data_IF_069097682100
#
_entry.id   IF_069097682100
#
_cell.length_a   1.000
_cell.length_b   1.000
_cell.length_c   1.000
_cell.angle_alpha   90.00
_cell.angle_beta   90.00
_cell.angle_gamma   90.00
#
_symmetry.space_group_name_H-M   'P 1'
#
loop_
_entity.id
_entity.type
_entity.pdbx_description
1 polymer ?
#
# COMPACT_ATOMS: atom_id res chain seq x y z
N UNK A 1 54.30 -22.08 -13.99
CA UNK A 1 53.80 -20.31 -13.49
C UNK A 1 54.18 -20.40 -12.54
N UNK A 2 55.54 -19.17 -12.06
CA UNK A 2 55.46 -18.76 -10.71
C UNK A 2 54.52 -17.87 -10.35
N UNK A 3 53.61 -18.23 -9.29
CA UNK A 3 52.74 -16.84 -8.94
C UNK A 3 53.55 -16.19 -8.38
N UNK A 4 52.71 -14.90 -8.79
CA UNK A 4 53.15 -13.02 -8.61
C UNK A 4 52.76 -13.34 -6.85
N UNK A 5 53.96 -12.91 -6.21
CA UNK A 5 53.53 -12.70 -4.91
C UNK A 5 52.79 -11.47 -5.29
N UNK A 6 51.68 -11.37 -4.27
CA UNK A 6 50.95 -9.97 -3.75
C UNK A 6 51.70 -9.01 -2.59
N UNK A 7 52.23 -8.24 -3.09
CA UNK A 7 53.08 -7.31 -1.95
C UNK A 7 52.43 -6.85 -0.70
N UNK A 8 52.92 -6.85 0.67
CA UNK A 8 52.47 -6.55 1.47
C UNK A 8 51.51 -5.05 1.61
N UNK A 9 50.32 -4.83 1.70
CA UNK A 9 50.00 -3.56 1.65
C UNK A 9 49.20 -2.76 2.58
N UNK A 10 49.43 -1.42 2.96
CA UNK A 10 48.95 -0.57 4.05
C UNK A 10 47.50 -0.54 3.92
N UNK A 11 46.44 -1.29 4.67
CA UNK A 11 44.96 -0.66 4.43
C UNK A 11 44.37 0.55 5.01
N UNK A 12 44.98 0.41 6.47
CA UNK A 12 44.77 2.33 7.31
C UNK A 12 44.63 3.35 6.48
N UNK A 13 43.49 3.98 6.93
CA UNK A 13 42.30 5.32 6.04
C UNK A 13 44.06 5.89 6.48
N UNK A 14 45.01 6.42 7.18
CA UNK A 14 45.89 7.14 7.50
C UNK A 14 47.44 6.94 6.83
N UNK A 15 47.10 5.49 6.40
CA UNK A 15 48.54 5.04 6.01
C UNK A 15 49.46 4.89 6.97
N UNK A 16 49.26 4.85 8.18
CA UNK A 16 49.81 4.53 9.52
C UNK A 16 50.58 3.15 9.59
N UNK A 17 50.70 2.46 8.63
CA UNK A 17 51.01 0.96 8.89
C UNK A 17 50.62 0.24 10.06
N UNK A 18 49.38 0.77 10.44
CA UNK A 18 49.00 -0.04 11.47
C UNK A 18 48.32 -1.45 11.45
N UNK A 19 47.62 -1.74 9.61
CA UNK A 19 47.12 -2.66 9.66
C UNK A 19 47.67 -2.90 8.15
N UNK A 20 48.68 -4.05 8.20
CA UNK A 20 48.91 -4.24 6.67
C UNK A 20 48.59 -5.80 6.41
N UNK A 21 47.92 -5.74 5.28
CA UNK A 21 47.25 -7.05 4.07
C UNK A 21 48.18 -7.23 3.52
N UNK A 22 48.35 -9.09 3.19
CA UNK A 22 49.01 -9.60 1.87
C UNK A 22 48.29 -10.89 1.84
N UNK A 23 47.74 -10.55 0.25
CA UNK A 23 47.21 -11.56 -0.04
C UNK A 23 47.74 -12.87 -0.63
N UNK A 24 47.59 -13.97 0.30
CA UNK A 24 47.84 -15.42 0.51
C UNK A 24 47.05 -16.40 -0.95
N UNK A 25 45.94 -16.04 -1.03
CA UNK A 25 45.07 -16.90 -2.16
C UNK A 25 44.49 -15.67 -2.44
N UNK A 26 44.26 -15.34 -4.10
CA UNK A 26 43.18 -14.33 -4.23
C UNK A 26 41.82 -15.27 -3.81
N UNK A 27 40.54 -14.31 -3.62
CA UNK A 27 39.04 -14.53 -3.84
C UNK A 27 39.22 -14.69 -5.11
N UNK A 28 36.72 -14.60 -5.36
CA UNK A 28 36.72 -14.71 -6.57
C UNK A 28 35.38 -13.32 -6.81
N UNK A 29 34.73 -12.79 -7.82
CA UNK A 29 34.52 -12.16 -7.59
C UNK A 29 35.12 -10.55 -7.43
N UNK A 30 34.33 -9.39 -7.85
CA UNK A 30 34.74 -8.44 -7.38
C UNK A 30 33.96 -7.13 -6.15
N UNK A 31 32.78 -8.46 -5.13
CA UNK A 31 32.49 -7.86 -4.49
C UNK A 31 33.10 -8.32 -2.94
N UNK A 32 32.75 -7.14 -2.20
CA UNK A 32 33.66 -7.08 -0.82
C UNK A 32 32.67 -7.14 0.26
N UNK A 33 32.64 -7.19 1.44
CA UNK A 33 31.46 -7.22 2.43
C UNK A 33 31.48 -5.75 2.97
N UNK A 34 30.41 -5.21 3.30
CA UNK A 34 30.11 -3.86 3.89
C UNK A 34 29.58 -3.90 5.34
N UNK A 35 29.52 -2.71 5.77
CA UNK A 35 29.42 -2.84 7.34
C UNK A 35 28.28 -2.89 7.48
N UNK A 36 27.70 -3.70 8.65
CA UNK A 36 26.52 -4.42 8.83
C UNK A 36 25.76 -5.93 8.13
N UNK A 37 26.81 -6.30 7.15
CA UNK A 37 27.14 -7.48 6.86
C UNK A 37 27.06 -8.63 7.44
N UNK A 38 26.86 -10.10 7.84
CA UNK A 38 27.21 -10.68 8.62
C UNK A 38 28.30 -11.95 7.86
N UNK A 39 29.05 -11.93 8.29
CA UNK A 39 30.68 -12.33 7.36
C UNK A 39 30.87 -13.99 8.30
N UNK A 40 31.19 -14.79 7.52
CA UNK A 40 31.73 -15.58 7.64
C UNK A 40 33.46 -16.25 7.40
N UNK A 41 34.14 -16.60 8.35
CA UNK A 41 35.53 -16.81 8.43
C UNK A 41 36.12 -17.97 9.20
N UNK A 42 37.51 -18.66 8.05
CA UNK A 42 37.83 -18.93 9.57
C UNK A 42 39.66 -18.39 9.56
N UNK A 43 39.81 -18.49 10.66
CA UNK A 43 41.10 -18.14 11.01
C UNK A 43 42.01 -18.83 12.06
N UNK A 44 43.30 -18.22 11.86
CA UNK A 44 44.22 -18.46 12.73
C UNK A 44 44.92 -17.35 13.49
N UNK A 45 45.26 -17.17 14.29
CA UNK A 45 46.33 -15.86 15.30
C UNK A 45 47.03 -16.59 16.18
N UNK A 46 47.78 -15.51 15.78
CA UNK A 46 49.29 -15.65 16.67
C UNK A 46 49.94 -14.52 16.76
N UNK A 47 51.11 -14.74 17.66
CA UNK A 47 51.65 -13.37 18.03
C UNK A 47 52.45 -13.21 17.04
N UNK A 48 53.59 -12.33 17.38
CA UNK A 48 55.22 -12.17 16.01
C UNK A 48 55.79 -13.36 16.64
N UNK A 49 55.60 -13.72 17.58
CA UNK A 49 57.11 -15.14 18.03
C UNK A 49 56.45 -16.22 17.55
N UNK A 50 55.41 -16.43 16.85
CA UNK A 50 54.45 -17.41 16.07
C UNK A 50 53.40 -18.26 17.12
N UNK A 51 53.68 -18.20 18.48
CA UNK A 51 52.40 -18.80 19.17
C UNK A 51 51.27 -18.11 18.93
N UNK A 52 50.58 -19.24 18.62
CA UNK A 52 48.92 -19.35 18.07
C UNK A 52 48.44 -19.21 19.92
N UNK A 53 47.77 -18.16 19.84
CA UNK A 53 46.07 -17.59 21.01
C UNK A 53 45.45 -18.51 20.20
N UNK A 54 44.55 -18.37 19.67
CA UNK A 54 43.16 -18.80 19.19
C UNK A 54 43.33 -19.13 17.39
N UNK A 55 42.20 -20.10 17.24
CA UNK A 55 42.51 -20.68 15.79
C UNK A 55 40.81 -21.18 15.73
N UNK A 56 40.09 -20.69 14.74
CA UNK A 56 38.90 -21.42 14.22
C UNK A 56 38.79 -22.81 13.71
N UNK A 57 40.09 -22.94 13.23
CA UNK A 57 40.31 -24.63 12.29
C UNK A 57 40.46 -25.55 13.76
N UNK A 58 41.04 -25.28 14.63
CA UNK A 58 40.46 -25.88 15.77
C UNK A 58 39.59 -26.55 16.07
N UNK A 59 38.32 -25.63 16.26
CA UNK A 59 36.97 -25.93 16.31
C UNK A 59 35.88 -26.67 15.21
N UNK A 60 37.05 -26.38 14.06
CA UNK A 60 36.40 -27.31 12.78
C UNK A 60 34.13 -26.15 12.64
N UNK A 61 34.86 -25.12 13.21
CA UNK A 61 33.72 -24.42 13.02
C UNK A 61 34.07 -22.95 12.38
N UNK A 62 32.92 -22.28 11.38
CA UNK A 62 33.43 -21.25 10.64
C UNK A 62 33.03 -19.76 12.41
N UNK A 63 33.70 -18.96 12.08
CA UNK A 63 33.44 -17.80 13.12
C UNK A 63 32.46 -16.85 12.33
N UNK A 64 31.11 -16.46 12.33
CA UNK A 64 30.24 -15.65 11.96
C UNK A 64 30.47 -14.47 12.72
N UNK A 65 30.46 -13.09 12.58
CA UNK A 65 30.16 -11.81 13.04
C UNK A 65 29.39 -10.86 11.96
N UNK A 66 28.75 -9.43 13.06
CA UNK A 66 28.74 -8.27 12.53
C UNK A 66 29.93 -7.50 11.41
N UNK A 67 30.32 -7.35 10.77
CA UNK A 67 31.12 -6.43 9.98
C UNK A 67 30.86 -4.57 10.46
N UNK A 68 32.07 -4.40 10.71
CA UNK A 68 32.20 -2.75 10.82
C UNK A 68 31.31 -2.32 12.16
N UNK A 69 30.86 -3.26 13.15
CA UNK A 69 30.02 -3.06 14.23
C UNK A 69 30.86 -2.89 15.31
N UNK A 70 32.04 -2.96 15.51
CA UNK A 70 33.42 -3.53 16.57
C UNK A 70 32.78 -4.49 17.39
N UNK A 71 32.31 -5.64 16.94
CA UNK A 71 32.18 -6.96 17.42
C UNK A 71 33.93 -7.48 17.40
N UNK A 72 34.59 -7.23 16.76
CA UNK A 72 36.10 -7.98 16.67
C UNK A 72 36.69 -5.95 16.13
N UNK A 73 38.04 -6.70 16.44
CA UNK A 73 38.99 -6.33 17.15
C UNK A 73 39.34 -4.42 15.81
N UNK A 74 39.60 -3.63 15.50
CA UNK A 74 39.66 -2.52 14.37
C UNK A 74 40.42 -3.19 13.37
N UNK A 75 41.53 -3.73 13.66
CA UNK A 75 41.89 -4.76 12.50
C UNK A 75 41.03 -5.29 11.56
N UNK A 76 40.28 -6.49 12.05
CA UNK A 76 39.38 -7.55 11.68
C UNK A 76 38.26 -6.18 10.89
N UNK A 77 37.77 -5.55 11.41
CA UNK A 77 36.50 -4.26 10.59
C UNK A 77 37.27 -3.60 9.74
N UNK A 78 38.44 -3.20 9.71
CA UNK A 78 39.03 -2.85 8.27
C UNK A 78 39.63 -3.60 6.69
N UNK A 79 39.98 -4.68 7.80
CA UNK A 79 40.79 -5.81 6.88
C UNK A 79 39.95 -6.93 5.93
N UNK A 80 38.87 -7.33 6.28
CA UNK A 80 37.64 -8.26 6.15
C UNK A 80 36.93 -7.68 5.27
N UNK A 81 36.59 -6.33 5.33
CA UNK A 81 36.18 -5.17 4.25
C UNK A 81 36.67 -5.14 3.02
N UNK A 82 37.51 -5.35 3.00
CA UNK A 82 38.54 -5.46 1.59
C UNK A 82 39.20 -6.65 1.07
N UNK A 83 38.62 -7.73 1.54
CA UNK A 83 38.48 -9.12 1.31
C UNK A 83 37.52 -9.12 0.24
N UNK A 84 37.92 -10.62 -1.04
CA UNK A 84 36.79 -11.35 -2.11
C UNK A 84 36.45 -12.32 -1.01
N UNK A 85 35.11 -12.99 -1.97
CA UNK A 85 35.15 -14.36 -1.14
C UNK A 85 35.85 -15.43 -1.67
N UNK A 86 36.43 -16.06 -1.36
CA UNK A 86 37.53 -16.97 -1.19
C UNK A 86 38.58 -16.94 -0.97
N UNK A 87 38.81 -15.42 -0.75
CA UNK A 87 39.88 -14.82 -0.17
C UNK A 87 40.79 -15.52 0.55
N UNK A 88 42.39 -15.63 0.94
CA UNK A 88 43.27 -16.09 1.92
C UNK A 88 44.02 -14.89 2.15
N UNK A 89 43.78 -14.49 3.20
CA UNK A 89 44.85 -13.22 3.57
C UNK A 89 45.24 -13.59 5.10
N UNK A 90 46.87 -12.59 4.70
CA UNK A 90 47.57 -12.19 6.34
C UNK A 90 47.57 -10.85 6.84
N UNK A 91 47.02 -10.87 7.64
CA UNK A 91 46.54 -9.48 8.22
C UNK A 91 47.96 -8.67 9.75
N UNK A 92 48.72 -8.18 9.03
CA UNK A 92 49.72 -8.01 10.25
C UNK A 92 49.03 -6.52 11.37
N UNK A 93 48.41 -7.23 12.49
CA UNK A 93 47.44 -5.65 12.85
C UNK A 93 48.73 -5.17 14.35
N UNK A 94 48.62 -3.98 14.15
CA UNK A 94 49.91 -3.21 15.79
C UNK A 94 48.98 -3.13 16.77
N UNK A 95 49.39 -2.62 18.05
CA UNK A 95 48.07 -3.09 19.27
C UNK A 95 47.35 -1.68 18.86
N UNK A 96 47.18 -0.08 18.04
CA UNK A 96 46.12 0.47 17.74
C UNK A 96 45.10 -0.06 17.72
N UNK A 97 45.19 -1.03 16.87
CA UNK A 97 44.26 -1.83 15.67
C UNK A 97 44.26 -3.18 16.52
N UNK A 98 44.07 -3.65 17.58
CA UNK A 98 44.14 -4.51 18.30
C UNK A 98 43.40 -4.01 19.73
N UNK A 99 44.36 -5.01 20.36
CA UNK A 99 44.17 -5.04 21.56
C UNK A 99 44.66 -3.96 23.01
N UNK A 100 45.44 -3.00 22.28
CA UNK A 100 46.00 -2.03 22.71
C UNK A 100 47.50 -2.40 24.10
N UNK A 101 47.49 -1.40 25.30
CA UNK A 101 48.03 -1.77 26.30
C UNK A 101 47.78 -2.69 26.95
N UNK A 102 45.99 -2.42 26.95
CA UNK A 102 45.55 -3.32 27.99
C UNK A 102 45.88 -4.85 28.01
N UNK A 103 45.76 -5.02 26.38
CA UNK A 103 45.96 -6.44 25.92
C UNK A 103 44.93 -7.68 26.19
N UNK A 104 44.69 -8.77 26.46
CA UNK A 104 43.72 -9.49 26.94
C UNK A 104 44.35 -10.40 27.25
N UNK A 105 44.93 -10.70 28.36
CA UNK A 105 45.36 -11.48 29.67
C UNK A 105 44.23 -12.86 29.43
N UNK A 106 44.83 -13.87 29.87
CA UNK A 106 46.34 -14.24 29.59
C UNK A 106 47.03 -14.82 28.30
N UNK A 107 46.22 -14.72 27.39
CA UNK A 107 46.50 -15.33 25.79
C UNK A 107 47.33 -13.83 25.06
N UNK A 108 46.70 -12.71 25.04
CA UNK A 108 47.29 -11.58 24.47
C UNK A 108 48.20 -10.65 25.38
N UNK A 109 49.49 -10.25 25.65
CA UNK A 109 50.18 -9.26 26.59
C UNK A 109 49.64 -7.98 26.26
N UNK A 110 49.87 -6.97 26.96
CA UNK A 110 49.96 -5.66 26.60
C UNK A 110 50.56 -5.22 25.38
N UNK A 111 50.15 -4.27 24.29
CA UNK A 111 50.74 -3.77 23.31
C UNK A 111 51.62 -4.47 22.49
N UNK A 112 51.18 -6.31 22.06
CA UNK A 112 51.03 -7.35 20.78
C UNK A 112 50.55 -6.59 19.87
N UNK A 113 51.29 -7.39 19.09
CA UNK A 113 51.16 -7.22 17.64
C UNK A 113 50.72 -8.46 16.89
N UNK A 114 49.27 -8.03 16.78
CA UNK A 114 48.61 -9.67 16.41
C UNK A 114 49.05 -9.78 14.87
N UNK A 115 49.09 -11.66 14.26
CA UNK A 115 49.06 -11.63 13.45
C UNK A 115 47.88 -12.90 12.84
N UNK A 116 47.10 -12.58 11.72
CA UNK A 116 46.00 -13.24 11.71
C UNK A 116 45.77 -13.74 10.44
N UNK A 117 45.94 -15.35 9.93
CA UNK A 117 45.59 -15.68 8.57
C UNK A 117 43.91 -15.76 8.60
N UNK A 118 43.16 -15.11 7.59
CA UNK A 118 42.06 -15.40 7.57
C UNK A 118 41.76 -15.88 6.22
N UNK A 119 40.26 -16.89 6.15
CA UNK A 119 40.04 -17.38 4.73
C UNK A 119 38.47 -16.96 4.74
N UNK A 120 38.24 -15.64 3.87
CA UNK A 120 36.47 -15.19 3.81
C UNK A 120 36.02 -16.35 2.76
N UNK A 121 35.07 -16.84 3.86
CA UNK A 121 34.08 -18.10 2.78
C UNK A 121 32.46 -17.07 2.17
N UNK A 122 32.11 -16.07 2.52
CA UNK A 122 31.49 -15.31 2.36
C UNK A 122 30.39 -14.39 3.12
N UNK A 123 29.23 -13.66 3.32
CA UNK A 123 28.68 -12.85 4.27
C UNK A 123 27.13 -12.80 3.90
N UNK A 124 26.03 -13.00 4.68
CA UNK A 124 25.33 -12.43 4.78
C UNK A 124 24.56 -11.49 5.37
N UNK A 125 24.18 -10.48 4.24
CA UNK A 125 23.94 -8.77 4.78
C UNK A 125 22.75 -8.79 5.99
N UNK A 126 22.40 -8.40 6.58
CA UNK A 126 21.57 -7.97 7.85
C UNK A 126 20.37 -7.50 7.23
N UNK A 127 20.28 -7.46 5.94
CA UNK A 127 19.49 -7.22 4.95
C UNK A 127 19.43 -7.87 3.63
N UNK A 128 18.45 -8.82 3.06
CA UNK A 128 18.32 -9.28 2.43
C UNK A 128 19.80 -9.60 1.25
N UNK A 129 20.19 -10.78 1.33
CA UNK A 129 21.53 -11.08 0.30
C UNK A 129 21.07 -12.19 -0.39
N UNK A 130 20.56 -12.80 -1.32
CA UNK A 130 20.66 -13.38 -2.86
C UNK A 130 21.50 -12.44 -3.07
N UNK A 131 21.98 -13.41 -4.22
CA UNK A 131 23.31 -12.56 -5.43
C UNK A 131 22.79 -11.60 -6.32
N UNK A 132 22.16 -10.82 -5.78
CA UNK A 132 20.71 -9.96 -6.05
C UNK A 132 20.04 -9.38 -5.02
N UNK A 133 19.98 -8.41 -4.14
CA UNK A 133 18.71 -7.42 -3.81
C UNK A 133 18.80 -5.97 -4.17
N UNK A 134 18.68 -5.52 -4.93
CA UNK A 134 18.04 -3.82 -4.89
C UNK A 134 17.54 -4.01 -3.77
N UNK A 135 17.49 -2.78 -2.90
CA UNK A 135 16.26 -2.01 -2.54
C UNK A 135 14.88 -3.02 -3.04
N UNK A 136 13.91 -3.43 -2.17
CA UNK A 136 12.35 -3.41 -2.76
C UNK A 136 12.11 -1.89 -2.24
N UNK A 137 11.34 -1.39 -3.69
CA UNK A 137 10.67 0.24 -2.87
C UNK A 137 8.71 -0.30 -3.53
N UNK A 138 8.33 -1.71 -3.41
CA UNK A 138 7.54 -1.98 -3.86
C UNK A 138 6.49 -1.73 -2.32
N UNK A 139 5.41 -1.45 -2.77
CA UNK A 139 4.67 -1.15 -1.69
C UNK A 139 3.77 -2.46 -0.85
N UNK A 140 4.08 -3.66 -1.60
CA UNK A 140 3.73 -4.58 -0.75
C UNK A 140 4.79 -5.85 -0.54
N UNK A 141 6.25 -5.17 -0.64
CA UNK A 141 7.31 -6.27 -0.66
C UNK A 141 7.35 -7.45 -1.75
N UNK A 142 7.43 -7.37 -2.61
CA UNK A 142 6.89 -8.35 -3.75
C UNK A 142 8.16 -8.32 -4.77
N UNK A 143 9.03 -7.77 -4.50
CA UNK A 143 10.03 -7.20 -5.72
C UNK A 143 9.60 -6.92 -6.84
N UNK A 144 8.33 -6.32 -7.08
CA UNK A 144 7.85 -5.54 -8.48
C UNK A 144 9.00 -3.79 -9.00
N UNK A 145 9.70 -3.52 -7.67
CA UNK A 145 10.47 -2.02 -7.84
C UNK A 145 11.73 -2.32 -7.13
N UNK A 146 12.66 -2.58 -7.46
CA UNK A 146 13.93 -3.04 -6.96
C UNK A 146 14.83 -1.92 -7.66
N UNK A 147 15.44 -1.37 -6.61
CA UNK A 147 16.56 -0.05 -6.84
C UNK A 147 18.30 -0.44 -6.27
N UNK A 148 19.06 -0.39 -7.38
CA UNK A 148 20.41 -0.49 -6.90
C UNK A 148 21.01 1.26 -7.11
N UNK A 149 21.43 1.91 -5.86
CA UNK A 149 22.09 2.98 -5.79
C UNK A 149 23.61 2.77 -6.79
N UNK A 150 23.86 3.70 -7.26
CA UNK A 150 25.38 3.89 -8.23
C UNK A 150 25.61 4.78 -7.34
N UNK A 151 24.57 5.75 -7.44
CA UNK A 151 25.60 6.93 -6.71
C UNK A 151 24.56 7.96 -5.64
N UNK A 152 25.12 7.74 -4.46
CA UNK A 152 24.45 8.32 -3.13
C UNK A 152 23.87 9.65 -3.87
N UNK A 153 23.02 10.14 -3.34
CA UNK A 153 22.18 10.92 -3.37
C UNK A 153 23.12 12.22 -1.78
N UNK A 154 22.15 13.74 -1.97
CA UNK A 154 22.65 14.53 -1.08
C UNK A 154 20.97 14.63 -0.08
N UNK A 155 21.43 14.79 1.01
CA UNK A 155 20.80 15.73 2.42
C UNK A 155 19.95 14.28 2.73
N UNK A 156 18.74 14.51 3.59
CA UNK A 156 18.23 13.70 4.39
C UNK A 156 16.60 13.46 4.17
N UNK A 157 16.06 14.25 3.12
CA UNK A 157 14.84 14.72 2.56
C UNK A 157 14.67 13.67 1.74
N UNK A 158 13.23 13.54 1.09
CA UNK A 158 13.04 13.01 0.05
C UNK A 158 11.57 13.50 -0.32
N UNK A 159 11.33 13.11 -1.67
CA UNK A 159 9.84 13.79 -2.25
C UNK A 159 8.75 13.18 -1.72
N UNK A 160 7.73 14.39 -1.23
CA UNK A 160 6.76 13.90 -0.72
C UNK A 160 5.48 13.74 -2.05
N UNK A 161 4.47 13.14 -1.76
CA UNK A 161 3.08 13.07 -2.39
C UNK A 161 3.00 14.20 -3.35
N UNK A 162 2.94 14.93 -4.25
CA UNK A 162 2.73 16.34 -4.60
C UNK A 162 3.87 17.04 -4.78
N UNK A 163 5.46 16.80 -4.68
CA UNK A 163 6.34 17.22 -4.84
C UNK A 163 6.64 18.01 -6.38
N UNK A 164 7.30 18.47 -6.48
CA UNK A 164 7.95 18.83 -7.97
C UNK A 164 9.51 18.19 -7.84
N UNK A 165 9.41 17.39 -9.22
CA UNK A 165 10.27 16.58 -9.54
C UNK A 165 11.27 17.22 -10.44
N UNK A 166 12.31 16.76 -10.69
CA UNK A 166 13.46 17.41 -11.83
C UNK A 166 14.11 15.92 -11.84
N UNK A 167 13.68 15.17 -12.64
CA UNK A 167 14.63 13.80 -13.27
C UNK A 167 15.29 13.43 -14.79
N UNK A 168 15.93 13.10 -14.79
CA UNK A 168 16.67 12.67 -15.92
C UNK A 168 16.51 10.75 -15.79
N UNK A 169 15.68 10.30 -17.24
CA UNK A 169 16.21 8.29 -16.59
C UNK A 169 16.30 8.41 -18.34
N UNK A 170 16.75 6.85 -18.29
CA UNK A 170 16.86 6.12 -19.40
C UNK A 170 16.27 4.46 -19.24
N UNK A 171 14.65 4.56 -20.22
CA UNK A 171 14.18 3.37 -19.93
C UNK A 171 14.88 2.32 -21.03
N UNK A 172 15.07 0.86 -20.88
CA UNK A 172 15.52 -0.26 -21.75
C UNK A 172 14.74 -1.36 -21.26
N UNK A 173 14.83 -1.95 -22.35
CA UNK A 173 14.32 -3.42 -21.94
C UNK A 173 15.32 -4.62 -23.09
N UNK A 174 15.68 -5.69 -22.22
CA UNK A 174 16.88 -5.88 -22.76
C UNK A 174 18.07 -5.27 -23.04
N UNK A 175 18.92 -4.76 -24.00
CA UNK A 175 19.83 -4.00 -24.57
C UNK A 175 19.19 -2.57 -25.39
N UNK A 176 17.97 -3.01 -25.43
CA UNK A 176 16.85 -2.33 -26.44
C UNK A 176 17.01 -0.39 -25.59
N UNK A 177 17.24 0.82 -25.63
CA UNK A 177 17.43 2.06 -25.32
C UNK A 177 15.90 1.91 -26.02
N UNK A 178 14.81 2.88 -25.08
CA UNK A 178 13.05 3.03 -25.80
C UNK A 178 12.88 4.80 -25.46
N UNK A 179 13.43 5.12 -24.19
CA UNK A 179 13.39 6.07 -23.80
C UNK A 179 14.16 7.13 -23.03
N UNK A 180 14.55 7.96 -23.47
CA UNK A 180 15.63 8.99 -22.42
C UNK A 180 15.39 10.40 -22.80
N UNK A 181 15.06 11.07 -21.45
CA UNK A 181 14.68 12.60 -21.33
C UNK A 181 14.84 12.65 -19.69
N UNK A 182 14.80 14.07 -19.71
CA UNK A 182 14.46 14.71 -18.91
C UNK A 182 12.87 15.28 -18.51
N UNK A 183 12.74 15.03 -17.34
CA UNK A 183 11.35 15.75 -17.18
C UNK A 183 10.89 16.21 -15.67
N UNK A 184 10.15 17.47 -16.13
CA UNK A 184 9.65 18.15 -14.82
C UNK A 184 8.03 17.60 -14.23
N UNK A 185 7.84 16.98 -13.20
CA UNK A 185 6.33 16.48 -13.09
C UNK A 185 6.12 16.65 -11.44
N UNK A 186 5.00 16.57 -11.03
CA UNK A 186 4.45 16.05 -9.47
C UNK A 186 4.29 14.99 -9.65
N UNK A 187 4.89 14.18 -8.12
CA UNK A 187 5.16 12.82 -7.24
C UNK A 187 3.47 12.82 -6.98
N UNK A 188 2.79 11.40 -7.36
CA UNK A 188 1.43 10.49 -7.91
C UNK A 188 0.57 11.41 -8.98
N UNK A 189 1.62 12.81 -9.72
CA UNK A 189 1.06 12.60 -10.88
C UNK A 189 1.75 11.63 -12.35
N UNK A 190 2.57 11.14 -12.06
CA UNK A 190 3.60 10.50 -13.55
C UNK A 190 2.62 10.41 -14.38
N UNK A 191 1.71 9.81 -14.34
CA UNK A 191 1.01 9.60 -16.01
C UNK A 191 0.76 10.84 -16.66
N UNK A 192 0.68 11.94 -16.27
CA UNK A 192 0.40 13.21 -16.89
C UNK A 192 1.60 13.83 -18.19
N UNK A 193 3.05 13.15 -17.31
CA UNK A 193 4.35 13.11 -17.77
C UNK A 193 4.80 12.09 -18.53
N UNK A 194 3.25 10.74 -18.62
CA UNK A 194 4.10 9.83 -19.54
C UNK A 194 5.02 8.64 -18.56
N UNK A 195 5.17 9.18 -17.26
CA UNK A 195 5.99 8.47 -16.25
C UNK A 195 5.46 7.59 -15.81
N UNK A 196 6.01 5.93 -15.83
CA UNK A 196 5.16 4.82 -15.50
C UNK A 196 5.03 4.73 -13.62
N UNK A 197 4.23 4.67 -13.04
CA UNK A 197 3.84 4.02 -12.14
C UNK A 197 4.86 3.93 -10.84
N UNK A 198 6.22 2.63 -11.63
CA UNK A 198 7.10 2.36 -10.98
C UNK A 198 8.32 3.93 -10.81
N UNK A 199 8.33 4.25 -11.61
CA UNK A 199 8.76 5.44 -11.59
C UNK A 199 8.69 6.45 -10.37
N UNK A 200 7.40 6.68 -10.25
CA UNK A 200 6.92 7.59 -9.13
C UNK A 200 7.06 7.18 -8.04
N UNK A 201 6.51 6.04 -7.88
CA UNK A 201 6.87 4.91 -6.55
C UNK A 201 8.41 4.97 -6.05
N UNK A 202 9.32 5.00 -7.21
CA UNK A 202 11.13 4.93 -6.52
C UNK A 202 11.09 6.08 -6.34
N UNK A 203 10.75 7.43 -7.21
CA UNK A 203 11.58 8.82 -6.69
C UNK A 203 11.21 9.43 -5.50
N UNK A 204 10.14 9.22 -5.08
CA UNK A 204 9.90 8.86 -4.02
C UNK A 204 10.78 8.77 -2.65
N UNK A 205 11.63 7.67 -3.08
CA UNK A 205 12.27 7.03 -2.20
C UNK A 205 13.97 7.21 -2.17
N UNK A 206 14.20 8.68 -3.26
CA UNK A 206 15.48 8.97 -4.01
C UNK A 206 16.03 10.37 -3.39
N UNK A 207 17.52 10.45 -3.02
CA UNK A 207 18.14 11.45 -2.80
C UNK A 207 17.96 12.47 -3.39
N UNK A 208 18.42 13.77 -3.58
CA UNK A 208 18.49 14.87 -4.60
C UNK A 208 20.29 14.46 -5.01
N UNK A 209 20.68 14.79 -6.36
CA UNK A 209 21.49 14.43 -6.75
C UNK A 209 21.95 12.25 -6.88
N UNK A 210 20.92 11.79 -6.40
CA UNK A 210 20.65 10.15 -6.01
C UNK A 210 20.88 9.83 -7.67
N UNK A 211 21.66 8.78 -8.15
CA UNK A 211 21.80 7.63 -9.29
C UNK A 211 21.73 6.36 -9.13
N UNK A 212 20.74 5.70 -9.42
CA UNK A 212 20.01 4.52 -9.45
C UNK A 212 19.76 3.84 -11.05
N UNK A 213 20.28 2.29 -10.67
CA UNK A 213 19.21 1.20 -11.83
C UNK A 213 18.06 0.88 -11.68
N UNK A 214 17.17 1.11 -11.48
CA UNK A 214 15.69 0.33 -11.22
C UNK A 214 15.26 -0.42 -12.19
N UNK A 215 15.00 -1.74 -11.77
CA UNK A 215 14.64 -3.01 -12.08
C UNK A 215 13.01 -2.63 -11.75
N UNK A 216 12.03 -2.92 -13.01
CA UNK A 216 10.72 -2.79 -12.44
C UNK A 216 9.88 -4.17 -13.35
N UNK A 217 9.04 -4.34 -12.39
CA UNK A 217 8.35 -5.52 -12.89
C UNK A 217 7.06 -5.20 -13.82
N UNK A 218 6.34 -6.19 -14.90
CA UNK A 218 5.51 -4.99 -15.68
C UNK A 218 4.41 -4.67 -15.30
N UNK A 219 3.80 -5.00 -14.06
CA UNK A 219 2.81 -4.78 -13.05
C UNK A 219 3.03 -3.11 -12.52
N UNK A 220 3.88 -2.85 -12.67
CA UNK A 220 4.67 -1.21 -12.49
C UNK A 220 5.04 -0.72 -13.27
N UNK A 221 5.10 -1.05 -14.70
CA UNK A 221 5.16 -0.50 -15.85
C UNK A 221 4.09 -0.56 -17.06
N UNK A 222 4.17 -1.26 -18.38
CA UNK A 222 3.12 -1.06 -19.14
C UNK A 222 2.33 -2.12 -18.88
N UNK A 223 2.46 -3.22 -18.06
CA UNK A 223 1.80 -4.45 -17.52
C UNK A 223 1.56 -5.37 -19.25
N UNK A 224 0.33 -6.02 -18.94
CA UNK A 224 0.08 -7.13 -20.17
C UNK A 224 -0.71 -5.93 -21.74
N UNK A 225 -0.69 -4.78 -21.67
CA UNK A 225 -0.65 -4.27 -22.53
C UNK A 225 0.22 -3.78 -23.40
N UNK A 226 1.87 -3.24 -22.76
CA UNK A 226 2.91 -3.29 -23.42
C UNK A 226 2.65 -1.49 -23.68
N UNK A 227 3.55 -0.86 -24.45
CA UNK A 227 3.67 0.00 -24.94
C UNK A 227 4.10 0.35 -26.87
N UNK A 228 3.20 -0.09 -27.56
CA UNK A 228 3.75 -0.43 -29.22
C UNK A 228 4.23 1.18 -29.56
N UNK A 229 4.04 2.20 -28.91
CA UNK A 229 4.56 3.57 -29.69
C UNK A 229 6.07 3.65 -29.34
N UNK A 230 6.54 3.36 -28.22
CA UNK A 230 7.67 3.03 -27.55
C UNK A 230 8.51 1.43 -27.88
N UNK A 231 7.97 0.47 -28.51
CA UNK A 231 8.56 -0.97 -28.85
C UNK A 231 8.66 -1.61 -27.81
N UNK A 232 7.69 -1.29 -26.32
CA UNK A 232 7.80 -2.22 -25.48
C UNK A 232 6.37 -3.60 -25.98
N UNK A 233 7.09 -4.59 -25.66
CA UNK A 233 6.32 -5.72 -25.86
C UNK A 233 5.23 -5.43 -24.54
N UNK A 234 4.28 -6.20 -24.21
CA UNK A 234 3.23 -6.78 -23.16
C UNK A 234 4.36 -7.41 -22.27
N UNK A 235 4.24 -7.31 -20.92
CA UNK A 235 4.63 -8.09 -19.75
C UNK A 235 5.87 -8.02 -20.08
N UNK A 236 6.55 -7.12 -20.16
CA UNK A 236 8.15 -6.76 -21.11
C UNK A 236 8.61 -6.20 -18.87
N UNK A 237 9.36 -7.26 -18.63
CA UNK A 237 10.39 -5.97 -17.49
C UNK A 237 11.46 -4.89 -18.04
N UNK A 238 11.08 -3.85 -17.37
CA UNK A 238 12.26 -2.92 -17.56
C UNK A 238 13.32 -2.39 -16.52
N UNK A 239 14.25 -1.99 -17.04
CA UNK A 239 15.28 -1.38 -16.67
C UNK A 239 15.40 0.00 -16.66
N UNK A 240 15.23 1.30 -15.89
CA UNK A 240 15.72 2.31 -15.48
C UNK A 240 16.57 2.67 -15.13
N UNK A 241 17.88 3.74 -15.73
CA UNK A 241 18.89 4.32 -14.94
C UNK A 241 18.35 6.01 -14.70
N UNK A 242 18.07 6.11 -13.32
CA UNK A 242 17.74 7.60 -13.08
C UNK A 242 18.65 8.66 -12.33
N UNK A 243 18.21 9.47 -12.23
CA UNK A 243 18.96 10.46 -11.97
C UNK A 243 18.28 11.95 -11.55
N UNK A 244 17.86 11.57 -9.96
CA UNK A 244 17.09 12.83 -9.33
C UNK A 244 18.10 14.43 -9.13
N UNK A 245 17.50 15.10 -10.09
CA UNK A 245 18.31 16.32 -10.03
C UNK A 245 18.42 17.06 -8.88
N UNK A 246 16.83 17.37 -8.58
CA UNK A 246 16.29 18.28 -7.92
C UNK A 246 14.95 18.23 -7.26
N UNK A 247 14.25 18.58 -6.29
CA UNK A 247 13.32 18.29 -6.05
C UNK A 247 12.61 19.13 -5.10
N UNK A 248 11.29 19.74 -4.93
CA UNK A 248 10.27 20.53 -3.98
C UNK A 248 9.56 20.13 -3.54
N UNK A 249 9.30 20.03 -2.20
CA UNK A 249 8.21 18.62 -1.21
C UNK A 249 6.90 19.78 -1.37
N UNK A 250 5.96 19.08 -2.20
CA UNK A 250 4.34 20.05 -1.39
C UNK A 250 4.65 19.85 0.16
N UNK A 251 3.64 21.33 0.58
CA UNK A 251 3.37 21.11 2.29
C UNK A 251 2.19 20.82 2.17
N UNK A 252 2.33 19.84 3.09
CA UNK A 252 1.73 19.02 4.12
C UNK A 252 0.53 19.57 4.39
N UNK A 253 -1.03 19.38 4.66
CA UNK A 253 -1.89 19.99 4.58
C UNK A 253 -1.90 21.04 6.31
N UNK A 254 -1.35 20.31 7.32
CA UNK A 254 -0.50 21.39 8.28
C UNK A 254 -0.18 22.58 8.24
N UNK A 255 0.68 22.09 7.23
CA UNK A 255 1.61 23.84 6.89
C UNK A 255 0.77 24.32 5.99
N UNK A 256 -0.23 24.28 5.57
CA UNK A 256 -0.73 25.58 4.77
C UNK A 256 -1.53 26.20 5.57
N UNK A 257 -1.23 27.74 4.84
CA UNK A 257 -2.57 29.01 5.43
C UNK A 257 -4.10 28.52 4.47
N UNK A 258 -5.05 29.30 4.95
CA UNK A 258 -6.45 28.05 4.94
C UNK A 258 -6.52 28.84 3.40
N UNK A 259 -5.88 30.46 2.99
CA UNK A 259 -6.25 30.78 1.39
C UNK A 259 -5.54 29.83 0.69
N UNK A 260 -4.39 29.64 1.32
CA UNK A 260 -3.18 28.68 -0.18
C UNK A 260 -3.96 27.10 0.04
N UNK A 261 -4.71 26.39 0.99
CA UNK A 261 -5.61 25.34 0.69
C UNK A 261 -6.62 25.37 -0.39
N UNK A 262 -7.46 26.87 -0.12
CA UNK A 262 -8.22 27.62 -1.16
C UNK A 262 -7.55 27.29 -2.59
N UNK A 263 -6.50 27.40 -3.10
CA UNK A 263 -5.54 28.04 -3.90
C UNK A 263 -5.42 26.79 -4.57
N UNK A 264 -4.85 25.80 -3.60
CA UNK A 264 -4.46 24.49 -3.88
C UNK A 264 -5.34 23.38 -4.58
N UNK A 265 -6.61 24.01 -4.11
CA UNK A 265 -8.31 23.31 -4.13
C UNK A 265 -8.54 23.34 -5.36
N UNK A 266 -8.67 24.72 -5.62
CA UNK A 266 -8.83 24.99 -7.40
C UNK A 266 -8.39 24.72 -8.42
N UNK A 267 -6.83 24.80 -7.84
CA UNK A 267 -5.89 24.15 -9.28
C UNK A 267 -6.19 22.24 -9.13
N UNK A 268 -6.44 21.80 -8.14
CA UNK A 268 -6.59 20.57 -8.10
C UNK A 268 -8.23 20.11 -8.95
N UNK A 269 -9.32 20.78 -8.80
CA UNK A 269 -10.55 20.90 -9.32
C UNK A 269 -10.34 20.65 -10.88
N UNK A 270 -9.41 21.74 -11.52
CA UNK A 270 -8.98 21.74 -12.92
C UNK A 270 -8.15 20.70 -12.90
N UNK A 271 -7.06 20.84 -12.81
CA UNK A 271 -6.41 18.66 -12.88
C UNK A 271 -7.56 17.65 -13.18
N UNK A 272 -8.41 17.38 -12.07
CA UNK A 272 -9.21 16.52 -12.13
C UNK A 272 -10.14 16.60 -13.08
N UNK A 273 -10.56 18.16 -13.33
CA UNK A 273 -11.53 17.89 -14.34
C UNK A 273 -10.93 17.86 -15.90
N UNK A 274 -9.51 18.09 -16.08
CA UNK A 274 -8.96 17.56 -17.02
C UNK A 274 -8.56 15.75 -17.52
N UNK A 275 -8.51 15.38 -16.31
CA UNK A 275 -8.41 13.62 -16.11
C UNK A 275 -9.81 13.15 -16.72
N UNK A 276 -11.05 13.86 -16.03
CA UNK A 276 -11.97 13.42 -16.74
C UNK A 276 -12.21 13.06 -17.70
N UNK A 277 -12.49 14.29 -18.66
CA UNK A 277 -12.26 14.34 -20.10
C UNK A 277 -10.79 13.38 -20.61
N UNK A 278 -10.22 13.27 -20.13
CA UNK A 278 -9.05 12.52 -20.58
C UNK A 278 -9.68 10.86 -20.23
N UNK A 279 -10.69 10.19 -19.86
CA UNK A 279 -10.91 9.01 -19.33
C UNK A 279 -10.51 8.46 -18.06
N UNK A 280 -9.70 8.68 -17.65
CA UNK A 280 -8.53 8.73 -16.54
C UNK A 280 -9.42 8.94 -15.12
N UNK A 281 -10.72 8.66 -15.14
CA UNK A 281 -11.68 8.37 -13.69
C UNK A 281 -10.78 8.68 -12.64
N UNK A 282 -9.68 7.07 -12.06
CA UNK A 282 -9.59 7.23 -10.86
C UNK A 282 -8.37 7.77 -10.59
N UNK A 283 -7.63 8.94 -11.40
CA UNK A 283 -7.08 9.56 -11.28
C UNK A 283 -7.70 10.66 -10.80
N UNK A 284 -8.40 11.40 -11.92
CA UNK A 284 -9.29 12.51 -11.27
C UNK A 284 -9.77 12.52 -9.89
N UNK A 285 -10.35 11.24 -9.30
CA UNK A 285 -11.06 10.83 -8.34
C UNK A 285 -9.67 11.39 -6.94
N UNK A 286 -8.76 11.10 -7.28
CA UNK A 286 -7.80 11.28 -6.34
C UNK A 286 -7.64 13.05 -6.26
N UNK A 287 -7.51 14.18 -7.08
CA UNK A 287 -7.90 15.13 -7.44
C UNK A 287 -9.09 15.91 -6.44
N UNK A 288 -10.15 15.41 -6.75
CA UNK A 288 -11.11 16.25 -6.28
C UNK A 288 -11.10 15.67 -4.36
N UNK A 289 -10.71 14.36 -4.37
CA UNK A 289 -10.23 13.93 -3.02
C UNK A 289 -9.17 14.88 -2.17
N UNK A 290 -8.30 15.53 -3.04
CA UNK A 290 -7.54 16.58 -2.47
C UNK A 290 -8.10 17.93 -2.16
N UNK A 291 -9.41 18.35 -3.20
CA UNK A 291 -10.00 19.18 -2.79
C UNK A 291 -10.48 19.46 -1.78
N UNK A 292 -11.47 18.05 -1.15
CA UNK A 292 -12.19 17.62 -0.23
C UNK A 292 -10.98 17.61 1.39
N UNK A 293 -9.88 16.80 1.09
CA UNK A 293 -9.33 17.18 2.09
C UNK A 293 -8.41 18.53 2.50
N UNK A 294 -8.48 19.32 2.16
CA UNK A 294 -8.13 20.85 1.68
C UNK A 294 -9.06 21.11 2.80
N UNK A 295 -10.42 21.00 2.23
CA UNK A 295 -11.60 22.07 2.72
C UNK A 295 -12.71 21.65 3.39
N UNK A 296 -12.47 20.36 3.47
CA UNK A 296 -13.91 19.69 4.25
C UNK A 296 -14.14 20.07 5.26
N UNK A 297 -12.63 19.91 6.36
CA UNK A 297 -13.01 20.92 7.71
C UNK A 297 -12.72 22.33 7.84
N UNK A 298 -12.14 23.02 6.84
CA UNK A 298 -11.66 24.39 7.03
C UNK A 298 -12.24 25.64 7.55
N UNK A 299 -12.49 25.70 8.45
CA UNK A 299 -13.88 26.51 9.29
C UNK A 299 -13.60 27.55 9.40
N UNK A 300 -12.08 28.47 8.63
CA UNK A 300 -11.76 29.53 9.42
C UNK A 300 -11.98 30.76 8.07
N UNK A 301 -12.05 30.39 7.55
CA UNK A 301 -11.90 31.33 6.02
C UNK A 301 -13.34 32.36 5.72
N UNK A 302 -13.58 33.34 5.93
CA UNK A 302 -14.72 34.02 6.03
C UNK A 302 -15.07 35.02 4.64
N UNK A 303 -16.22 35.40 4.54
CA UNK A 303 -16.44 35.99 3.53
C UNK A 303 -16.75 35.56 2.17
N UNK A 304 -15.80 36.33 1.07
CA UNK A 304 -16.21 35.83 -0.14
C UNK A 304 -15.33 34.08 -0.67
N UNK A 305 -13.95 34.17 0.28
CA UNK A 305 -13.20 32.46 0.45
C UNK A 305 -13.95 31.78 0.99
N UNK A 306 -15.66 32.38 1.91
CA UNK A 306 -15.77 31.09 2.71
C UNK A 306 -17.25 30.25 1.66
N UNK A 307 -17.49 30.95 1.14
CA UNK A 307 -18.49 30.62 0.08
C UNK A 307 -17.66 30.16 -1.39
N UNK A 308 -16.75 30.51 -1.78
CA UNK A 308 -15.95 29.59 -2.56
C UNK A 308 -15.49 28.86 -2.22
N UNK A 309 -14.89 28.22 -0.87
CA UNK A 309 -15.14 27.10 -0.74
C UNK A 309 -16.01 26.17 -0.30
N UNK A 310 -17.19 26.77 0.13
CA UNK A 310 -18.36 25.71 -0.17
C UNK A 310 -18.39 25.36 -1.55
N UNK A 311 -18.65 25.63 -2.46
CA UNK A 311 -18.53 25.74 -3.93
C UNK A 311 -17.84 24.82 -4.52
N UNK A 312 -16.34 25.03 -3.85
CA UNK A 312 -16.00 23.97 -4.84
C UNK A 312 -15.71 22.55 -3.82
N UNK A 313 -16.37 22.45 -2.36
CA UNK A 313 -16.53 21.56 -2.10
C UNK A 313 -17.44 20.72 -2.48
N UNK A 314 -18.65 21.50 -2.88
CA UNK A 314 -19.59 20.47 -3.28
C UNK A 314 -19.47 20.26 -4.55
N UNK A 315 -19.19 20.98 -5.50
CA UNK A 315 -18.28 20.65 -7.08
C UNK A 315 -17.41 19.34 -6.96
N UNK A 316 -16.63 19.62 -5.96
CA UNK A 316 -15.52 18.22 -5.76
C UNK A 316 -16.81 17.18 -5.80
N UNK A 317 -17.70 16.93 -4.65
CA UNK A 317 -18.72 15.77 -4.37
C UNK A 317 -19.18 15.30 -5.77
N UNK A 318 -19.99 16.20 -6.25
CA UNK A 318 -20.61 16.31 -7.50
C UNK A 318 -20.03 15.43 -8.72
N UNK A 319 -18.26 16.28 -8.90
CA UNK A 319 -17.37 15.78 -10.13
C UNK A 319 -17.35 13.93 -9.08
N UNK A 320 -16.96 13.54 -8.16
CA UNK A 320 -16.36 12.45 -7.10
C UNK A 320 -17.38 11.26 -8.26
N UNK A 321 -19.25 11.89 -7.33
CA UNK A 321 -20.07 11.15 -8.05
C UNK A 321 -20.04 10.78 -9.47
N UNK A 322 -19.99 11.38 -10.29
CA UNK A 322 -19.47 11.84 -12.05
C UNK A 322 -18.61 10.59 -11.95
N UNK A 323 -17.66 10.32 -11.44
CA UNK A 323 -16.44 9.50 -11.49
C UNK A 323 -16.99 8.37 -11.33
N UNK A 324 -17.62 8.11 -9.99
CA UNK A 324 -18.09 6.69 -10.04
C UNK A 324 -18.72 6.29 -10.08
N UNK A 325 -19.75 6.86 -10.83
CA UNK A 325 -21.07 6.45 -11.80
C UNK A 325 -20.31 6.13 -13.55
N UNK A 326 -19.15 6.31 -13.67
CA UNK A 326 -18.22 5.81 -14.88
C UNK A 326 -17.75 4.97 -14.40
N UNK A 327 -17.28 4.45 -13.29
CA UNK A 327 -16.89 3.22 -12.59
C UNK A 327 -17.57 2.14 -12.16
N UNK A 328 -18.82 2.25 -11.74
CA UNK A 328 -19.94 1.50 -12.07
C UNK A 328 -19.93 1.55 -10.40
N UNK A 329 -19.47 2.26 -9.48
CA UNK A 329 -18.98 1.97 -7.92
C UNK A 329 -20.72 3.32 -7.34
N UNK A 330 -21.43 2.29 -7.46
CA UNK A 330 -22.47 2.95 -7.22
C UNK A 330 -22.77 3.13 -5.25
N UNK A 331 -22.35 2.42 -4.82
CA UNK A 331 -22.20 3.16 -3.00
C UNK A 331 -21.57 4.18 -3.14
N UNK A 332 -20.55 4.29 -3.54
CA UNK A 332 -19.81 5.79 -3.73
C UNK A 332 -20.49 7.22 -4.25
N UNK A 333 -20.86 6.30 -5.26
CA UNK A 333 -22.10 7.44 -6.12
C UNK A 333 -23.08 8.25 -4.92
N UNK A 334 -23.61 7.00 -4.20
CA UNK A 334 -24.71 7.87 -3.11
C UNK A 334 -24.21 8.66 -2.05
N UNK A 335 -23.16 8.14 -1.34
CA UNK A 335 -22.34 8.86 -0.50
C UNK A 335 -22.13 10.50 -1.05
N UNK A 336 -21.56 10.61 -1.71
CA UNK A 336 -20.93 11.68 -2.65
C UNK A 336 -22.23 12.89 -2.91
N UNK A 337 -22.97 12.04 -3.37
CA UNK A 337 -24.43 12.75 -3.48
C UNK A 337 -25.39 13.22 -2.30
N UNK A 338 -24.76 12.76 -1.34
CA UNK A 338 -25.43 12.99 0.11
C UNK A 338 -24.56 13.99 0.59
N UNK A 339 -23.27 13.60 0.82
CA UNK A 339 -22.74 15.02 1.09
C UNK A 339 -22.92 16.47 0.20
N UNK A 340 -23.27 16.32 -1.19
CA UNK A 340 -23.87 17.58 -2.30
C UNK A 340 -24.88 17.69 -1.40
N UNK A 341 -25.94 16.97 -1.11
CA UNK A 341 -27.23 17.69 -0.68
C UNK A 341 -27.70 18.52 0.56
N UNK A 342 -26.26 17.48 1.50
CA UNK A 342 -26.19 18.65 2.86
C UNK A 342 -25.36 19.65 2.63
N UNK A 343 -24.82 20.31 1.48
CA UNK A 343 -23.98 21.21 1.00
C UNK A 343 -25.32 22.25 0.55
N UNK A 344 -25.87 21.78 -0.33
CA UNK A 344 -26.96 22.66 -1.21
C UNK A 344 -28.49 21.30 -1.87
N UNK A 345 -28.99 21.35 -0.46
CA UNK A 345 -30.27 20.39 -0.63
C UNK A 345 -31.10 21.03 -2.02
N UNK A 346 -31.34 21.75 -2.73
CA UNK A 346 -31.86 22.17 -4.11
C UNK A 346 -30.66 21.47 -5.36
N UNK A 347 -29.73 21.06 -5.40
CA UNK A 347 -28.29 20.83 -6.08
C UNK A 347 -29.39 19.53 -6.87
N UNK A 348 -29.63 19.95 -8.54
CA UNK A 348 -30.91 19.24 -9.61
C UNK A 348 -29.68 17.90 -9.66
N UNK A 349 -28.23 18.31 -10.00
CA UNK A 349 -27.06 17.32 -10.55
C UNK A 349 -26.93 16.01 -9.06
N UNK A 350 -27.18 16.62 -8.37
CA UNK A 350 -26.65 15.53 -6.67
C UNK A 350 -28.05 14.34 -7.00
N UNK A 351 -29.67 14.84 -7.19
CA UNK A 351 -30.51 13.85 -7.63
C UNK A 351 -30.17 13.24 -8.38
N UNK A 352 -30.06 13.96 -9.88
CA UNK A 352 -30.09 13.10 -10.66
C UNK A 352 -29.13 11.66 -10.96
N UNK A 353 -27.79 12.19 -10.19
CA UNK A 353 -27.05 11.17 -10.04
C UNK A 353 -27.08 10.33 -9.30
N UNK A 354 -27.77 10.42 -8.26
CA UNK A 354 -27.71 9.12 -7.31
C UNK A 354 -29.52 8.46 -7.47
N UNK A 355 -30.15 8.87 -7.89
CA UNK A 355 -31.30 8.41 -9.03
C UNK A 355 -30.61 7.37 -10.08
N UNK A 356 -29.67 8.18 -11.02
CA UNK A 356 -29.06 7.07 -11.36
C UNK A 356 -28.17 5.67 -10.86
N UNK A 357 -27.73 5.86 -9.64
CA UNK A 357 -27.05 5.13 -8.89
C UNK A 357 -28.40 4.17 -8.10
N UNK A 358 -29.47 4.45 -7.85
CA UNK A 358 -30.30 3.89 -7.38
C UNK A 358 -30.87 2.84 -8.14
N UNK A 359 -31.12 3.61 -9.74
CA UNK A 359 -31.45 2.73 -10.46
C UNK A 359 -30.91 1.53 -10.83
N UNK A 360 -29.22 2.06 -10.73
CA UNK A 360 -28.46 0.80 -11.13
C UNK A 360 -28.01 -0.62 -10.53
N UNK A 361 -28.52 -0.13 -9.31
CA UNK A 361 -28.53 -0.69 -7.94
C UNK A 361 -29.83 -1.74 -7.72
N UNK A 362 -31.38 -1.45 -8.86
CA UNK A 362 -32.30 -2.08 -9.02
C UNK A 362 -33.16 -1.59 -8.09
N UNK A 363 -33.08 -0.84 -7.46
CA UNK A 363 -33.60 0.11 -6.47
C UNK A 363 -34.26 1.13 -6.78
N UNK A 364 -35.44 0.66 -7.67
CA UNK A 364 -36.26 1.34 -8.65
C UNK A 364 -37.51 2.37 -7.98
N UNK A 365 -37.95 2.18 -7.16
CA UNK A 365 -38.85 3.24 -5.79
C UNK A 365 -38.12 4.66 -5.38
N UNK A 366 -37.03 4.26 -4.62
CA UNK A 366 -35.72 5.44 -4.57
C UNK A 366 -35.12 6.16 -5.75
N UNK A 367 -35.03 5.54 -6.93
CA UNK A 367 -34.17 6.36 -8.26
C UNK A 367 -35.72 6.97 -8.50
N UNK A 368 -36.54 6.43 -8.75
CA UNK A 368 -37.64 7.26 -8.83
C UNK A 368 -38.33 8.75 -8.45
N UNK A 369 -38.08 8.44 -6.72
CA UNK A 369 -38.22 9.21 -6.23
C UNK A 369 -37.27 10.71 -6.48
N UNK A 370 -36.01 10.28 -6.44
CA UNK A 370 -35.06 10.96 -6.84
C UNK A 370 -34.77 12.02 -8.31
N UNK A 371 -35.89 11.16 -9.00
CA UNK A 371 -36.09 11.56 -10.62
C UNK A 371 -37.03 12.54 -10.32
N UNK A 372 -38.02 12.25 -9.81
CA UNK A 372 -39.27 12.98 -9.81
C UNK A 372 -38.67 14.62 -9.32
N UNK A 373 -37.84 14.81 -7.85
CA UNK A 373 -36.95 15.52 -7.29
C UNK A 373 -36.42 16.78 -8.46
N UNK A 374 -35.70 15.49 -8.90
CA UNK A 374 -35.18 16.73 -9.97
C UNK A 374 -36.06 17.14 -11.07
N UNK A 375 -37.24 17.07 -11.42
CA UNK A 375 -38.40 17.38 -11.99
C UNK A 375 -39.05 18.33 -11.39
N UNK A 376 -38.92 18.49 -10.31
CA UNK A 376 -39.80 19.00 -9.09
C UNK A 376 -38.72 21.09 -9.06
N UNK A 377 -37.69 20.20 -9.24
CA UNK A 377 -36.47 21.83 -9.24
C UNK A 377 -36.37 22.01 -10.90
N UNK A 378 -36.10 21.15 -11.96
CA UNK A 378 -35.37 21.11 -13.04
C UNK A 378 -37.02 20.88 -14.00
N UNK A 379 -38.13 21.58 -14.00
CA UNK A 379 -39.40 20.74 -15.07
C UNK A 379 -39.13 20.97 -16.22
N UNK A 380 -37.44 21.24 -17.16
CA UNK A 380 -37.56 21.30 -18.38
C UNK A 380 -36.62 20.08 -18.75
N UNK A 381 -36.24 19.26 -17.42
CA UNK A 381 -35.10 18.52 -17.69
C UNK A 381 -35.69 16.77 -18.20
N UNK A 382 -35.96 16.71 -19.39
CA UNK A 382 -36.42 15.33 -20.50
C UNK A 382 -35.98 14.51 -19.77
N UNK A 383 -34.54 14.12 -19.77
CA UNK A 383 -33.69 13.12 -19.61
C UNK A 383 -34.66 12.29 -18.09
N UNK A 384 -34.78 13.33 -16.58
CA UNK A 384 -35.38 12.36 -15.46
C UNK A 384 -36.51 12.65 -16.05
N UNK A 385 -37.63 13.19 -16.25
CA UNK A 385 -39.01 12.83 -16.68
C UNK A 385 -39.33 11.41 -17.24
N UNK A 386 -38.11 11.07 -18.47
CA UNK A 386 -38.18 9.88 -19.46
C UNK A 386 -37.19 8.97 -18.22
N UNK A 387 -36.66 9.04 -17.15
CA UNK A 387 -36.28 7.85 -16.06
C UNK A 387 -37.34 7.74 -15.20
N UNK A 388 -37.96 8.55 -14.83
CA UNK A 388 -39.65 8.33 -13.92
C UNK A 388 -40.01 7.11 -14.48
N UNK A 389 -40.61 7.60 -16.12
CA UNK A 389 -41.32 6.57 -16.60
C UNK A 389 -41.09 5.32 -17.09
N UNK A 390 -39.37 4.78 -16.97
CA UNK A 390 -38.86 3.86 -17.08
C UNK A 390 -38.85 3.39 -15.49
N UNK A 391 -38.61 3.80 -14.68
CA UNK A 391 -38.64 3.19 -13.03
C UNK A 391 -40.04 3.08 -12.70
N UNK A 392 -41.35 3.20 -13.12
CA UNK A 392 -42.48 2.91 -13.06
C UNK A 392 -42.84 1.54 -13.64
N UNK A 393 -42.09 1.44 -15.00
CA UNK A 393 -42.38 0.67 -15.78
C UNK A 393 -41.57 -0.74 -15.11
N UNK A 394 -40.30 -0.66 -14.61
CA UNK A 394 -39.08 -1.66 -13.97
C UNK A 394 -40.38 -1.80 -12.73
N UNK A 395 -40.62 -1.46 -11.95
CA UNK A 395 -41.42 -1.35 -10.37
C UNK A 395 -43.01 -2.36 -10.92
N UNK A 396 -43.79 -2.05 -11.88
CA UNK A 396 -44.90 -2.49 -12.65
C UNK A 396 -44.64 -3.76 -12.93
N UNK A 397 -43.14 -4.07 -13.81
CA UNK A 397 -42.72 -5.65 -14.45
C UNK A 397 -42.42 -5.90 -12.93
N UNK A 398 -41.66 -5.91 -11.89
CA UNK A 398 -41.66 -6.89 -10.38
C UNK A 398 -42.81 -7.09 -9.50
N UNK A 399 -43.63 -5.91 -9.61
CA UNK A 399 -44.49 -6.61 -8.84
C UNK A 399 -45.92 -7.28 -9.75
N UNK A 400 -45.79 -7.40 -10.63
CA UNK A 400 -46.10 -8.36 -11.84
C UNK A 400 -45.46 -10.05 -11.90
N UNK A 401 -43.96 -10.12 -12.10
CA UNK A 401 -43.03 -11.23 -11.24
C UNK A 401 -44.01 -11.43 -10.07
N UNK A 402 -43.56 -10.92 -8.74
CA UNK A 402 -43.80 -11.65 -7.64
C UNK A 402 -45.24 -12.19 -7.56
N UNK A 403 -46.17 -11.52 -8.06
CA UNK A 403 -47.78 -12.02 -7.80
C UNK A 403 -47.54 -13.29 -8.84
N UNK A 404 -46.90 -13.32 -9.88
CA UNK A 404 -46.92 -15.11 -10.33
C UNK A 404 -45.64 -15.75 -9.60
N UNK A 405 -45.34 -15.40 -9.30
CA UNK A 405 -44.52 -15.99 -8.47
C UNK A 405 -45.14 -16.42 -6.88
N UNK A 406 -45.50 -15.42 -6.37
CA UNK A 406 -46.21 -16.37 -4.98
C UNK A 406 -47.50 -16.96 -5.38
N UNK A 407 -48.20 -16.84 -6.99
CA UNK A 407 -49.56 -17.61 -6.93
C UNK A 407 -48.80 -18.88 -7.47
N UNK A 408 -48.12 -19.06 -7.94
CA UNK A 408 -47.26 -20.48 -8.44
C UNK A 408 -46.99 -21.23 -7.27
N UNK A 409 -46.31 -20.39 -6.15
CA UNK A 409 -46.09 -21.00 -4.81
C UNK A 409 -47.50 -21.34 -3.81
N UNK A 410 -48.53 -20.66 -3.88
CA UNK A 410 -49.81 -20.64 -3.39
C UNK A 410 -49.74 -21.70 -3.90
N UNK A 411 -50.16 -22.18 -5.76
CA UNK A 411 -50.77 -23.27 -6.20
C UNK A 411 -50.07 -24.39 -5.78
N UNK A 412 -48.63 -24.57 -5.46
CA UNK A 412 -47.62 -25.40 -4.92
C UNK A 412 -47.87 -26.11 -3.97
N UNK A 413 -48.14 -25.14 -2.90
CA UNK A 413 -48.63 -25.54 -1.55
C UNK A 413 -50.06 -26.64 -0.82
N UNK A 414 -50.95 -25.41 -1.91
CA UNK A 414 -51.80 -26.53 -1.67
C UNK A 414 -52.43 -27.75 -1.66
N UNK A 415 -51.42 -27.43 -3.78
CA UNK A 415 -51.46 -29.40 -4.09
C UNK A 415 -50.56 -30.03 -3.13
N UNK A 416 -49.80 -29.48 -2.49
CA UNK A 416 -49.21 -30.45 -1.47
C UNK A 416 -50.27 -31.02 -0.29
N UNK A 417 -50.51 -30.08 -0.05
CA UNK A 417 -51.35 -30.22 1.52
C UNK A 417 -52.84 -31.22 0.96
N UNK A 418 -52.88 -31.25 -0.17
CA UNK A 418 -53.85 -31.70 -0.87
C UNK A 418 -53.25 -33.49 -1.31
N UNK A 419 -52.21 -33.67 -0.82
CA UNK A 419 -51.68 -34.92 -1.08
C UNK A 419 -51.03 -35.78 0.24
N UNK A 420 -51.33 -34.87 1.44
CA UNK A 420 -51.14 -34.99 2.87
C UNK A 420 -52.58 -36.42 2.99
N UNK A 421 -52.39 -37.59 3.45
CA UNK A 421 -53.25 -38.40 3.73
C UNK A 421 -54.41 -37.69 4.97
N UNK A 422 -55.81 -37.63 4.87
CA UNK A 422 -56.90 -36.77 5.55
C UNK A 422 -56.64 -37.50 7.03
N UNK A 423 -55.85 -37.82 7.28
CA UNK A 423 -55.37 -38.94 9.03
C UNK A 423 -54.47 -37.95 9.74
N UNK A 424 -53.70 -37.09 9.36
CA UNK A 424 -52.86 -36.13 9.47
C UNK A 424 -53.00 -34.83 10.31
N UNK A 425 -54.25 -34.45 10.24
CA UNK A 425 -55.37 -33.48 10.98
C UNK A 425 -55.62 -34.51 12.25
N UNK A 426 -55.29 -35.03 13.58
CA UNK A 426 -55.82 -34.89 14.94
C UNK A 426 -56.59 -33.99 15.00
N UNK A 427 -57.97 -34.12 15.59
CA UNK A 427 -58.52 -33.46 16.25
C UNK A 427 -58.07 -33.54 17.17
N UNK A 428 -56.83 -32.43 17.82
CA UNK A 428 -56.28 -31.83 18.86
C UNK A 428 -56.28 -31.04 19.44
N UNK A 429 -57.88 -30.43 19.61
CA UNK A 429 -58.39 -29.43 20.49
C UNK A 429 -59.84 -29.90 21.71
N UNK A 430 -60.00 -31.35 21.71
CA UNK A 430 -59.93 -31.77 22.52
C UNK A 430 -59.52 -32.29 24.25
N UNK A 431 -57.87 -32.17 24.07
CA UNK A 431 -57.53 -31.74 25.54
C UNK A 431 -56.48 -30.83 25.06
N UNK A 432 -56.85 -29.70 25.80
CA UNK A 432 -55.97 -28.67 26.04
C UNK A 432 -55.22 -29.17 27.15
N UNK A 433 -54.41 -30.33 27.15
CA UNK A 433 -53.33 -30.77 27.72
C UNK A 433 -52.29 -30.08 27.97
N UNK A 434 -51.47 -29.28 29.22
CA UNK A 434 -50.74 -28.27 29.56
C UNK A 434 -49.50 -28.65 28.31
N UNK A 435 -48.76 -27.53 27.52
CA UNK A 435 -48.09 -26.95 27.23
C UNK A 435 -47.05 -27.89 27.36
N UNK A 436 -46.06 -29.36 27.47
CA UNK A 436 -45.13 -29.34 27.40
C UNK A 436 -43.91 -29.24 27.14
N UNK A 437 -43.20 -28.26 28.00
CA UNK A 437 -42.39 -27.29 27.64
C UNK A 437 -40.90 -27.98 27.48
N UNK A 438 -40.84 -28.72 26.79
CA UNK A 438 -39.81 -29.80 26.53
C UNK A 438 -38.77 -28.99 26.17
N UNK A 439 -39.18 -28.15 24.75
CA UNK A 439 -38.28 -26.60 24.45
C UNK A 439 -37.66 -26.31 25.20
N UNK A 440 -37.62 -25.71 26.27
CA UNK A 440 -37.40 -25.17 27.52
C UNK A 440 -36.30 -25.35 27.86
N UNK A 441 -35.52 -26.85 27.67
CA UNK A 441 -34.61 -27.23 28.66
C UNK A 441 -33.60 -26.33 28.20
N UNK A 442 -33.26 -25.38 28.91
CA UNK A 442 -31.90 -24.12 29.03
C UNK A 442 -32.52 -23.07 28.52
N UNK A 443 -33.75 -22.67 28.58
CA UNK A 443 -34.42 -21.09 28.84
C UNK A 443 -34.92 -20.47 30.08
N UNK A 444 -34.28 -19.68 30.71
CA UNK A 444 -34.32 -18.97 32.02
C UNK A 444 -36.08 -18.65 31.79
N UNK A 445 -36.70 -19.11 32.67
CA UNK A 445 -38.05 -18.65 33.61
C UNK A 445 -38.30 -16.97 33.25
N UNK A 446 -39.45 -16.41 32.44
CA UNK A 446 -39.52 -15.60 32.22
C UNK A 446 -39.14 -13.57 32.88
N UNK A 447 -39.68 -14.50 34.08
CA UNK A 447 -39.75 -13.83 35.42
C UNK A 447 -37.75 -13.73 35.78
N UNK A 448 -37.21 -14.88 35.53
CA UNK A 448 -35.68 -14.65 35.74
C UNK A 448 -34.84 -13.68 34.67
N UNK A 449 -35.77 -13.75 33.55
CA UNK A 449 -35.26 -13.38 32.26
C UNK A 449 -35.04 -11.66 32.23
N UNK A 450 -36.48 -11.41 32.72
CA UNK A 450 -36.89 -9.99 32.72
C UNK A 450 -35.72 -9.64 34.36
N UNK A 451 -35.50 -10.09 35.21
CA UNK A 451 -34.91 -9.98 36.18
C UNK A 451 -32.98 -9.76 35.60
N UNK A 452 -32.77 -10.79 34.65
CA UNK A 452 -31.46 -10.63 34.10
C UNK A 452 -30.52 -9.83 33.65
N UNK A 453 -32.51 -9.16 32.53
CA UNK A 453 -31.88 -8.14 31.41
C UNK A 453 -33.21 -6.93 32.30
N UNK A 454 -32.24 -6.78 33.69
CA UNK A 454 -33.55 -5.30 34.42
C UNK A 454 -34.66 -4.72 33.97
N UNK A 455 -35.73 -5.91 32.96
CA UNK A 455 -36.48 -5.14 32.32
C UNK A 455 -37.86 -5.53 33.25
N UNK A 456 -38.80 -4.98 33.30
CA UNK A 456 -40.20 -4.57 33.99
C UNK A 456 -40.92 -5.82 33.11
N UNK A 457 -41.66 -7.17 34.10
CA UNK A 457 -42.55 -7.79 33.64
C UNK A 457 -44.09 -7.23 32.90
N UNK A 458 -44.37 -7.48 31.53
CA UNK A 458 -45.38 -6.81 30.97
C UNK A 458 -46.84 -7.15 31.79
N UNK A 459 -47.83 -6.21 31.61
CA UNK A 459 -49.16 -6.63 32.22
C UNK A 459 -49.64 -7.73 30.99
N UNK A 460 -50.66 -8.60 31.93
CA UNK A 460 -51.41 -9.66 31.05
C UNK A 460 -53.00 -8.27 30.59
N UNK A 461 -53.08 -8.51 29.00
CA UNK A 461 -54.28 -7.67 28.79
C UNK A 461 -55.21 -8.81 28.83
N UNK A 462 -56.57 -8.52 29.87
CA UNK A 462 -57.44 -9.00 29.97
C UNK A 462 -58.24 -9.17 29.04
N UNK A 463 -58.56 -9.85 28.02
CA UNK A 463 -59.44 -10.13 27.00
C UNK A 463 -61.11 -10.50 27.56
N UNK A 464 -61.87 -9.71 27.95
CA UNK A 464 -63.23 -10.76 28.15
C UNK A 464 -64.15 -11.81 26.88
N UNK A 465 -64.37 -12.65 27.47
CA UNK A 465 -64.81 -13.76 26.44
C UNK A 465 -65.93 -13.22 25.64
N UNK A 466 -66.26 -13.67 24.64
CA UNK A 466 -66.82 -13.16 22.97
C UNK A 466 -68.13 -14.52 23.32
N UNK A 467 -69.30 -13.81 23.29
CA UNK A 467 -70.66 -14.22 23.13
C UNK A 467 -70.92 -15.00 21.74
N UNK A 468 -71.74 -16.27 21.82
CA UNK A 468 -71.46 -17.32 20.64
C UNK A 468 -72.68 -16.68 19.89
N UNK A 469 -72.73 -16.86 18.52
CA UNK A 469 -73.73 -16.28 17.49
C UNK A 469 -73.74 -15.04 17.17
N UNK A 470 -73.15 -14.91 15.68
CA UNK A 470 -73.59 -14.09 14.33
C UNK A 470 -72.28 -14.60 13.69
N UNK A 471 -72.41 -15.22 12.55
CA UNK A 471 -71.71 -15.86 11.26
C UNK A 471 -70.91 -15.01 10.71
#
# INVERSE_FOLDING_TARGET
MTQEAYEPTDITPDKDGGVIKQILRAGEGNESPVPGDKVSVHYVGTLDDETQFDSSREREEQFEFDLGKGSVIKAWDLGIATMKKGELAKFTCKPKYAYGEAGSLPKIPPNATLIFEVELFGWKGTINHKPTAGEDLSLKNDGSIIRHITTKGRGWKNPNEGAQVKVHYVGRHGENVFEDREVEFTIGDGVIANVIEGLDIAIKRMKEGEKCRLDIKPSMAYGSKGNPELGVPPDADLVYDVELHSFENAKESWEMEPAEKLQQSIIAKEKGTKFFKDGNYKVAIKYYEKCQRNLEFETTLQGEDEEKRKEIVAVAHLNMAMCYLKTEEFVKVREHCDKALELDDKCVKAYFRRGQAYFAGNDFELAKKDFEKTCELEPSNKAAKNQVKICEQKIKQFDQKEKLKYKGMFEKFAAEDSKKPQNCYVDGFEEIGEWDNKMAHGMLPLDQECEAFGEKMPERCNVPPHAPGED
#
